data_IF_937004918594
#
_entry.id   IF_937004918594
#
_cell.length_a   1.000
_cell.length_b   1.000
_cell.length_c   1.000
_cell.angle_alpha   90.00
_cell.angle_beta   90.00
_cell.angle_gamma   90.00
#
_symmetry.space_group_name_H-M   'P 1'
#
loop_
_entity.id
_entity.type
_entity.pdbx_description
1 polymer ?
#
# COMPACT_ATOMS: atom_id res chain seq x y z
N UNK A 1 32.31 21.23 3.49
CA UNK A 1 31.32 20.38 2.74
C UNK A 1 30.13 19.39 3.69
N UNK A 2 28.91 20.05 3.57
CA UNK A 2 28.04 19.76 4.40
C UNK A 2 27.30 18.18 4.25
N UNK A 3 27.58 17.16 5.39
CA UNK A 3 27.50 15.85 5.12
C UNK A 3 26.10 15.33 5.13
N UNK A 4 24.96 16.19 5.22
CA UNK A 4 23.64 16.53 5.09
C UNK A 4 22.99 16.06 4.42
N UNK A 5 23.75 15.82 3.04
CA UNK A 5 22.81 15.73 1.51
C UNK A 5 22.98 14.68 1.07
N UNK A 6 23.51 13.81 1.26
CA UNK A 6 23.75 12.70 0.96
C UNK A 6 22.35 11.71 0.58
N UNK A 7 21.79 11.70 -0.81
CA UNK A 7 20.64 10.63 -0.95
C UNK A 7 20.69 9.07 -0.76
N UNK A 8 20.25 8.44 -0.48
CA UNK A 8 19.98 6.77 -0.42
C UNK A 8 20.11 6.56 -2.27
N UNK A 9 20.70 5.48 -2.60
CA UNK A 9 20.55 5.39 -3.76
C UNK A 9 18.64 4.73 -4.18
N UNK A 10 18.17 4.00 -3.59
CA UNK A 10 17.13 3.66 -3.48
C UNK A 10 16.10 4.71 -3.59
N UNK A 11 16.33 6.02 -3.15
CA UNK A 11 15.77 7.24 -2.96
C UNK A 11 15.80 7.75 -4.13
N UNK A 12 16.90 8.03 -4.65
CA UNK A 12 17.02 8.71 -5.71
C UNK A 12 16.51 7.86 -6.78
N UNK A 13 16.57 6.45 -7.20
CA UNK A 13 15.81 5.65 -7.84
C UNK A 13 13.98 5.94 -7.48
N UNK A 14 13.82 6.12 -6.73
CA UNK A 14 12.49 6.04 -6.53
C UNK A 14 12.07 7.38 -7.08
N UNK A 15 12.40 8.80 -6.18
CA UNK A 15 12.23 9.95 -6.76
C UNK A 15 12.75 10.45 -8.39
N UNK A 16 13.70 10.48 -8.97
CA UNK A 16 14.31 10.79 -9.62
C UNK A 16 14.18 9.06 -11.31
N UNK A 17 14.24 8.59 -11.24
CA UNK A 17 14.13 7.06 -11.68
C UNK A 17 12.71 7.17 -12.20
N UNK A 18 12.11 6.82 -11.13
CA UNK A 18 10.41 6.03 -11.01
C UNK A 18 9.74 6.86 -11.49
N UNK A 19 9.61 8.30 -10.23
CA UNK A 19 8.45 9.38 -10.47
C UNK A 19 8.68 10.38 -11.49
N UNK A 20 9.95 10.04 -11.92
CA UNK A 20 10.71 11.15 -12.97
C UNK A 20 10.30 12.33 -12.56
N UNK A 21 10.61 12.70 -10.93
CA UNK A 21 10.20 14.69 -10.72
C UNK A 21 11.32 15.30 -10.85
N UNK A 22 11.84 14.94 -11.91
CA UNK A 22 13.33 15.74 -11.67
C UNK A 22 13.03 16.73 -13.56
N UNK A 23 13.87 17.57 -13.52
CA UNK A 23 13.71 18.86 -14.86
C UNK A 23 15.29 18.28 -15.31
N UNK A 24 14.90 18.12 -16.96
CA UNK A 24 15.96 17.45 -17.46
C UNK A 24 17.49 18.21 -17.51
N UNK A 25 17.37 19.53 -17.47
CA UNK A 25 18.74 20.45 -16.80
C UNK A 25 18.80 21.36 -15.74
N UNK A 26 18.43 20.44 -14.39
CA UNK A 26 18.36 21.27 -13.30
C UNK A 26 19.45 20.21 -12.03
N UNK A 27 20.51 20.41 -11.95
CA UNK A 27 21.37 20.04 -11.11
C UNK A 27 21.10 20.06 -9.81
N UNK A 28 20.16 20.23 -9.38
CA UNK A 28 19.63 20.29 -8.06
C UNK A 28 18.41 19.39 -7.70
N UNK A 29 18.51 18.58 -6.30
CA UNK A 29 17.51 17.24 -5.93
C UNK A 29 16.43 17.96 -5.45
N UNK A 30 16.02 18.82 -5.52
CA UNK A 30 14.90 19.56 -4.74
C UNK A 30 13.63 19.48 -5.60
N UNK A 31 13.05 18.58 -5.49
CA UNK A 31 11.57 18.22 -5.41
C UNK A 31 11.15 19.50 -6.10
N UNK A 32 10.52 19.80 -7.59
CA UNK A 32 9.65 20.99 -8.05
C UNK A 32 8.62 20.32 -8.99
N UNK A 33 7.76 19.84 -8.29
CA UNK A 33 6.36 19.61 -9.51
C UNK A 33 5.78 19.98 -8.46
N UNK A 34 4.67 21.48 -8.76
CA UNK A 34 3.57 21.87 -7.84
C UNK A 34 2.25 21.42 -8.47
N UNK A 35 1.41 21.66 -7.96
CA UNK A 35 -0.08 21.52 -8.65
C UNK A 35 -0.11 22.16 -10.01
N UNK A 36 0.56 23.13 -10.37
CA UNK A 36 0.44 24.44 -11.42
C UNK A 36 1.70 23.80 -12.15
N UNK A 37 2.13 23.03 -12.08
CA UNK A 37 3.07 21.99 -13.51
C UNK A 37 3.59 20.73 -13.13
N UNK A 38 2.13 19.82 -13.33
CA UNK A 38 2.50 18.25 -13.38
C UNK A 38 3.70 17.77 -14.01
N UNK A 39 4.15 18.55 -15.13
CA UNK A 39 5.34 17.98 -15.52
C UNK A 39 4.47 16.97 -17.30
N UNK A 40 5.88 16.53 -17.56
CA UNK A 40 5.39 15.09 -18.82
C UNK A 40 4.98 13.99 -18.37
N UNK A 41 3.91 13.28 -18.92
CA UNK A 41 3.94 12.04 -18.31
C UNK A 41 4.78 10.89 -18.36
N UNK A 42 4.84 9.81 -17.29
CA UNK A 42 5.94 9.17 -17.41
C UNK A 42 5.21 7.91 -18.10
N UNK A 43 5.54 7.47 -19.12
CA UNK A 43 5.20 6.61 -20.06
C UNK A 43 5.49 5.12 -19.57
N UNK A 44 6.10 4.64 -18.58
CA UNK A 44 6.18 3.27 -18.03
C UNK A 44 5.31 3.09 -16.97
N UNK A 45 4.88 4.30 -16.67
CA UNK A 45 4.01 4.60 -15.13
C UNK A 45 2.60 4.20 -16.15
N UNK A 46 2.65 4.74 -17.25
CA UNK A 46 1.05 4.44 -17.84
C UNK A 46 0.75 3.35 -18.45
N UNK A 47 1.94 2.88 -18.99
CA UNK A 47 2.08 1.24 -19.52
C UNK A 47 1.48 0.31 -18.51
N UNK A 48 2.23 -0.15 -17.25
CA UNK A 48 2.06 -0.21 -15.84
C UNK A 48 0.65 -0.11 -15.24
N UNK A 49 0.03 0.90 -15.66
CA UNK A 49 -1.35 1.22 -15.03
C UNK A 49 -2.26 0.69 -16.25
N UNK A 50 -2.00 0.48 -17.69
CA UNK A 50 -2.70 0.34 -18.28
C UNK A 50 -2.97 -1.55 -18.33
N UNK A 51 -1.63 -2.01 -18.25
CA UNK A 51 -1.63 -3.53 -17.41
C UNK A 51 -2.83 -3.76 -16.41
N UNK A 52 -2.62 -2.87 -15.12
CA UNK A 52 -3.35 -3.33 -14.04
C UNK A 52 -4.84 -3.61 -14.61
N UNK A 53 -5.28 -2.43 -15.13
CA UNK A 53 -6.27 -2.37 -15.67
C UNK A 53 -7.61 -3.07 -16.68
N UNK A 54 -6.23 -4.12 -17.39
CA UNK A 54 -6.36 -4.91 -17.65
C UNK A 54 -6.42 -6.06 -17.18
N UNK A 55 -5.61 -6.67 -16.07
CA UNK A 55 -5.92 -7.61 -15.59
C UNK A 55 -7.20 -7.48 -14.87
N UNK A 56 -7.28 -6.14 -14.38
CA UNK A 56 -8.75 -5.96 -13.26
C UNK A 56 -10.01 -6.25 -14.26
N UNK A 57 -10.03 -5.58 -15.51
CA UNK A 57 -10.92 -6.13 -16.15
C UNK A 57 -11.40 -7.88 -16.53
N UNK A 58 -10.34 -8.54 -17.00
CA UNK A 58 -10.19 -9.34 -16.94
C UNK A 58 -10.08 -10.66 -15.98
N UNK A 59 -10.01 -9.91 -15.04
CA UNK A 59 -10.77 -10.37 -13.53
C UNK A 59 -12.22 -10.12 -13.31
N UNK A 60 -12.86 -9.65 -13.89
CA UNK A 60 -14.28 -9.37 -13.48
C UNK A 60 -15.43 -9.46 -14.68
N UNK A 61 -14.61 -9.36 -15.75
CA UNK A 61 -15.61 -9.78 -16.82
C UNK A 61 -16.60 -10.96 -17.17
N UNK A 62 -16.24 -12.04 -16.60
CA UNK A 62 -17.41 -13.41 -16.96
C UNK A 62 -17.67 -13.34 -15.09
N UNK A 63 -18.10 -12.05 -14.18
CA UNK A 63 -18.43 -12.09 -12.96
C UNK A 63 -17.89 -13.03 -11.53
N UNK A 64 -18.74 -12.83 -10.98
CA UNK A 64 -18.34 -13.02 -9.33
C UNK A 64 -17.70 -14.64 -8.88
N UNK A 65 -18.45 -15.81 -10.48
CA UNK A 65 -17.75 -16.85 -10.36
C UNK A 65 -16.19 -16.94 -10.67
N UNK A 66 -15.58 -15.93 -11.80
CA UNK A 66 -14.13 -15.84 -11.85
C UNK A 66 -13.22 -15.72 -10.98
N UNK A 67 -13.68 -14.09 -10.11
CA UNK A 67 -13.31 -12.83 -9.84
C UNK A 67 -13.46 -13.58 -8.68
N UNK A 68 -14.12 -15.15 -7.96
CA UNK A 68 -13.90 -15.82 -6.52
C UNK A 68 -12.40 -16.79 -6.90
N UNK A 69 -12.25 -17.11 -8.14
CA UNK A 69 -10.96 -18.03 -8.39
C UNK A 69 -9.57 -16.99 -8.27
N UNK A 70 -10.03 -15.82 -8.74
CA UNK A 70 -8.64 -14.95 -8.67
C UNK A 70 -8.11 -14.70 -7.54
N UNK A 71 -9.48 -14.39 -6.60
CA UNK A 71 -9.19 -14.11 -5.14
C UNK A 71 -8.25 -15.05 -4.63
N UNK A 72 -8.52 -16.81 -4.48
CA UNK A 72 -7.86 -17.75 -3.93
C UNK A 72 -6.55 -17.53 -4.43
N UNK A 73 -5.93 -17.00 -5.11
CA UNK A 73 -4.67 -16.51 -5.28
C UNK A 73 -4.14 -14.87 -4.63
N UNK A 74 -4.95 -14.17 -5.54
CA UNK A 74 -4.36 -13.00 -4.79
C UNK A 74 -4.48 -12.48 -3.20
N UNK A 75 -5.51 -13.34 -2.80
CA UNK A 75 -5.99 -12.92 -1.17
C UNK A 75 -4.72 -13.67 -0.42
N UNK A 76 -4.72 -14.73 -0.91
CA UNK A 76 -3.28 -15.76 -0.25
C UNK A 76 -2.06 -15.56 -0.25
N UNK A 77 -1.90 -15.16 -1.42
CA UNK A 77 -0.58 -14.81 -1.96
C UNK A 77 0.57 -13.64 -1.16
N UNK A 78 0.09 -12.76 -0.65
CA UNK A 78 0.51 -11.88 0.46
C UNK A 78 0.57 -12.79 1.60
N UNK A 79 0.21 -13.51 2.06
CA UNK A 79 0.23 -14.12 3.23
C UNK A 79 1.21 -15.21 3.19
N UNK A 80 2.01 -15.70 2.04
CA UNK A 80 3.11 -16.37 2.02
C UNK A 80 4.52 -15.16 1.33
N UNK A 81 4.14 -14.09 1.19
CA UNK A 81 5.17 -13.10 1.09
C UNK A 81 5.67 -12.88 2.62
N UNK A 82 4.47 -12.30 3.35
CA UNK A 82 4.49 -12.22 4.54
C UNK A 82 5.33 -13.12 5.40
N UNK A 83 4.94 -14.38 5.35
CA UNK A 83 5.71 -15.23 5.54
C UNK A 83 6.88 -15.54 5.48
N UNK A 84 7.42 -15.72 4.46
CA UNK A 84 8.87 -15.17 4.14
C UNK A 84 9.49 -14.26 4.41
N UNK A 85 8.85 -12.91 4.36
CA UNK A 85 9.17 -11.93 4.57
C UNK A 85 9.73 -11.69 6.42
N UNK A 86 8.64 -12.39 7.27
CA UNK A 86 8.69 -12.72 8.47
C UNK A 86 10.07 -13.19 8.66
N UNK A 87 9.72 -15.20 8.39
CA UNK A 87 11.22 -15.59 8.46
C UNK A 87 12.34 -15.34 8.53
N UNK A 88 12.27 -14.51 7.15
CA UNK A 88 13.93 -13.69 7.06
C UNK A 88 13.92 -12.31 7.60
N UNK A 89 13.03 -11.80 7.96
CA UNK A 89 13.23 -10.46 9.47
C UNK A 89 13.67 -11.18 10.47
N UNK A 90 13.37 -12.02 10.99
CA UNK A 90 13.60 -12.69 12.38
C UNK A 90 14.67 -13.23 12.15
N UNK A 91 15.17 -13.32 11.27
CA UNK A 91 16.66 -14.40 10.86
C UNK A 91 17.78 -13.42 10.90
N UNK A 92 17.85 -12.02 10.55
CA UNK A 92 18.27 -10.60 10.64
C UNK A 92 19.15 -10.89 11.98
N UNK A 93 20.56 -10.07 11.78
CA UNK A 93 20.69 -9.81 12.81
C UNK A 93 20.66 -8.57 13.23
N UNK A 94 19.83 -8.14 14.59
CA UNK A 94 19.60 -6.42 15.00
C UNK A 94 18.19 -6.66 14.80
N UNK A 95 17.66 -7.92 14.51
CA UNK A 95 16.30 -7.61 14.40
C UNK A 95 15.04 -7.64 15.46
N UNK A 96 16.09 -7.77 16.82
CA UNK A 96 15.52 -7.59 17.73
C UNK A 96 14.88 -5.92 18.27
N UNK A 97 16.03 -4.89 17.70
CA UNK A 97 16.01 -3.30 18.05
C UNK A 97 14.43 -3.26 17.52
N UNK A 98 14.51 -3.95 16.24
CA UNK A 98 13.09 -2.72 15.21
C UNK A 98 11.89 -3.98 16.47
N UNK A 99 11.65 -4.72 16.81
CA UNK A 99 10.93 -5.78 17.42
C UNK A 99 10.24 -4.58 18.59
N UNK A 100 11.62 -4.63 19.43
CA UNK A 100 11.71 -3.53 20.93
C UNK A 100 10.68 -2.35 20.37
N UNK A 101 11.31 -1.47 19.06
CA UNK A 101 10.87 -0.25 18.82
C UNK A 101 9.80 -0.36 18.78
N UNK A 102 9.01 -1.32 18.05
CA UNK A 102 7.57 -1.26 17.49
C UNK A 102 6.44 -1.88 18.46
N UNK A 103 6.83 -2.92 19.28
CA UNK A 103 6.21 -2.96 20.75
C UNK A 103 6.31 -2.31 21.51
N UNK A 104 7.39 -1.57 22.03
CA UNK A 104 7.29 -0.68 23.49
C UNK A 104 6.53 0.61 23.70
N UNK A 105 5.29 0.24 24.36
CA UNK A 105 4.17 0.85 24.77
C UNK A 105 4.57 2.34 25.16
N UNK A 106 3.73 3.39 25.17
CA UNK A 106 4.32 4.49 25.46
C UNK A 106 2.88 4.92 25.70
N UNK A 107 2.70 4.60 27.42
CA UNK A 107 1.02 4.85 27.34
C UNK A 107 0.37 6.27 27.94
N UNK A 108 1.44 7.11 27.81
CA UNK A 108 0.95 8.67 27.64
C UNK A 108 0.56 9.05 27.04
N UNK A 109 0.55 8.89 25.62
CA UNK A 109 0.46 9.02 24.11
C UNK A 109 -1.37 8.57 24.18
N UNK A 110 -1.70 7.71 24.63
CA UNK A 110 -3.10 7.59 25.32
C UNK A 110 -4.16 8.38 25.75
N UNK A 111 -3.75 9.36 26.35
CA UNK A 111 -4.37 10.44 27.16
C UNK A 111 -4.58 11.64 25.76
N UNK A 112 -3.96 11.73 24.60
CA UNK A 112 -4.23 12.32 23.27
C UNK A 112 -4.88 11.79 22.36
N UNK A 113 -6.02 13.22 22.38
CA UNK A 113 -7.03 12.63 21.31
C UNK A 113 -6.88 11.99 19.97
N UNK A 114 -5.67 12.81 19.35
CA UNK A 114 -5.17 11.92 18.31
C UNK A 114 -5.12 11.11 17.91
N UNK A 115 -4.51 9.94 18.76
CA UNK A 115 -4.58 8.67 18.99
C UNK A 115 -5.54 7.82 18.50
N UNK A 116 -6.33 8.25 19.08
CA UNK A 116 -7.89 7.80 19.10
C UNK A 116 -8.34 7.86 17.23
N UNK A 117 -8.53 9.57 17.29
CA UNK A 117 -8.77 9.52 16.24
C UNK A 117 -8.19 8.94 14.78
N UNK A 118 -6.61 8.81 15.11
CA UNK A 118 -6.06 8.00 14.26
C UNK A 118 -6.40 6.22 13.90
N UNK A 119 -6.31 5.78 15.47
CA UNK A 119 -6.99 4.60 15.50
C UNK A 119 -8.39 4.03 14.91
N UNK A 120 -9.11 5.02 14.98
CA UNK A 120 -10.56 5.00 14.52
C UNK A 120 -10.42 5.02 13.18
N UNK A 121 -9.58 6.12 12.30
CA UNK A 121 -9.42 6.00 10.80
C UNK A 121 -9.11 4.85 10.66
N UNK A 122 -7.93 4.62 10.99
CA UNK A 122 -7.02 3.63 10.57
C UNK A 122 -8.20 2.03 10.54
N UNK A 123 -8.69 1.52 11.65
CA UNK A 123 -9.77 0.51 11.71
C UNK A 123 -11.25 0.73 10.47
N UNK A 124 -11.70 2.22 10.30
CA UNK A 124 -12.75 2.44 9.49
C UNK A 124 -12.09 2.17 7.70
N UNK A 125 -10.77 2.91 7.56
CA UNK A 125 -10.08 2.46 6.04
C UNK A 125 -10.24 1.08 6.20
N UNK A 126 -9.27 0.81 7.05
CA UNK A 126 -8.74 -0.98 6.94
C UNK A 126 -10.39 -2.09 6.43
N UNK A 127 -10.90 -1.88 7.15
CA UNK A 127 -12.63 -3.02 6.71
C UNK A 127 -13.63 -1.84 6.15
N UNK A 128 -13.29 -0.57 5.96
CA UNK A 128 -14.01 0.49 4.42
C UNK A 128 -15.57 -0.41 4.83
N UNK A 129 -16.41 -0.11 5.71
CA UNK A 129 -17.83 -0.23 5.94
C UNK A 129 -18.14 1.07 5.26
N UNK A 130 -19.48 0.70 4.76
CA UNK A 130 -19.78 1.88 3.79
C UNK A 130 -19.89 2.37 2.50
N UNK A 131 -18.89 1.79 2.28
CA UNK A 131 -18.49 1.61 0.85
C UNK A 131 -19.13 1.03 -0.34
N UNK A 132 -20.26 0.15 -0.26
CA UNK A 132 -21.03 -0.93 -1.11
C UNK A 132 -20.09 -1.81 -1.43
N UNK A 133 -18.83 -2.10 -1.27
CA UNK A 133 -18.15 -3.12 -1.56
C UNK A 133 -18.63 -4.81 -0.94
N UNK A 134 -18.66 -4.52 0.13
CA UNK A 134 -19.52 -5.36 1.53
C UNK A 134 -20.88 -5.69 1.05
N UNK A 135 -21.62 -4.91 0.85
CA UNK A 135 -23.20 -4.82 0.10
C UNK A 135 -23.32 -5.54 -1.03
N UNK A 136 -22.19 -5.54 -2.06
CA UNK A 136 -22.31 -6.12 -3.48
C UNK A 136 -21.94 -7.49 -3.12
N UNK A 137 -21.09 -7.74 -2.15
CA UNK A 137 -20.67 -9.10 -2.10
C UNK A 137 -21.55 -9.70 -1.26
N UNK A 138 -22.18 -9.33 -0.18
CA UNK A 138 -23.42 -9.79 0.53
C UNK A 138 -25.00 -10.11 -0.39
N UNK A 139 -24.53 -9.73 -1.54
CA UNK A 139 -26.20 -9.52 -2.49
C UNK A 139 -25.87 -10.98 -3.02
N UNK A 140 -24.59 -12.11 -3.83
CA UNK A 140 -24.05 -13.05 -4.23
C UNK A 140 -24.21 -14.12 -3.06
N UNK A 141 -24.52 -13.70 -1.83
CA UNK A 141 -24.65 -14.65 -0.71
C UNK A 141 -26.00 -15.53 -1.14
N UNK A 142 -26.16 -16.82 -0.13
CA UNK A 142 -27.85 -17.76 -0.01
C UNK A 142 -28.11 -16.47 1.24
N UNK A 143 -29.27 -16.45 1.25
CA UNK A 143 -30.24 -15.92 2.32
C UNK A 143 -30.44 -16.78 3.72
N UNK A 144 -30.30 -18.30 3.52
CA UNK A 144 -30.34 -18.67 4.66
C UNK A 144 -28.67 -18.88 4.98
N UNK A 145 -27.58 -18.68 4.58
CA UNK A 145 -26.27 -18.75 4.79
C UNK A 145 -25.74 -17.97 6.04
N UNK A 146 -25.57 -18.78 7.32
CA UNK A 146 -24.67 -17.87 8.50
C UNK A 146 -24.00 -16.62 8.02
N UNK A 147 -23.88 -15.63 8.17
CA UNK A 147 -23.57 -14.40 8.16
C UNK A 147 -22.58 -13.74 9.25
N UNK A 148 -23.04 -14.47 10.51
CA UNK A 148 -22.75 -13.88 12.14
C UNK A 148 -21.81 -15.21 12.51
N UNK A 149 -20.92 -15.08 13.34
CA UNK A 149 -20.25 -15.91 14.35
C UNK A 149 -21.03 -16.00 15.92
#
# INVERSE_FOLDING_TARGET
>A
MDESSKISAAEEYFYKGFLGLHAPNDTTSHVARGLDNLGSMNWHIVICLALVYLICYFSLWKGIGMSGKVVWFTALFPYVVLGVLFIRGITLPGSEMGIEYYLKPNIKMLKEPSVWQDAATQVFFSLGPGFGVLMAYSSYNNFNNNVYV
#
